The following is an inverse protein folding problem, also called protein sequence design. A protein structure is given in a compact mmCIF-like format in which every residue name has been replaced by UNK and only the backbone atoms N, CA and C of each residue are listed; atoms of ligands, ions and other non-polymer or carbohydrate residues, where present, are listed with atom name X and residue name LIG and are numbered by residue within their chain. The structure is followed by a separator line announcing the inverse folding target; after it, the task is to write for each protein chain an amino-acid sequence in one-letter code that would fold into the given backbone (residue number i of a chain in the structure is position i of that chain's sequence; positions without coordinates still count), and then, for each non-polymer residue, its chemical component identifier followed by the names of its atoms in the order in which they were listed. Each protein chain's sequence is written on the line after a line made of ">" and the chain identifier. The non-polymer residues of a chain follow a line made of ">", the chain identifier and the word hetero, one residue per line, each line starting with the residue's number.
data_IF_698837184428
#
_entry.id   IF_698837184428
#
_cell.length_a   1.000
_cell.length_b   1.000
_cell.length_c   1.000
_cell.angle_alpha   90.00
_cell.angle_beta   90.00
_cell.angle_gamma   90.00
#
_symmetry.space_group_name_H-M   'P 1'
#
loop_
_entity.id
_entity.type
_entity.pdbx_description
1 polymer ?
#
# COMPACT_ATOMS: atom_id res chain seq x y z
N UNK A 1 26.59 36.16 1.59
CA UNK A 1 27.66 36.87 0.65
C UNK A 1 28.53 37.78 0.89
N UNK A 2 29.86 37.14 1.26
CA UNK A 2 31.06 37.88 1.35
C UNK A 2 31.26 39.19 0.66
N UNK A 3 31.81 40.16 1.28
CA UNK A 3 32.35 41.57 0.46
C UNK A 3 33.07 40.59 -0.42
N UNK A 4 32.82 41.52 -1.79
CA UNK A 4 33.73 41.16 -2.86
C UNK A 4 34.92 41.14 -2.74
N UNK A 5 36.32 40.10 -3.20
CA UNK A 5 37.30 40.25 -2.73
C UNK A 5 37.85 41.92 -3.52
N UNK A 6 37.00 42.14 -4.15
CA UNK A 6 37.50 43.25 -5.01
C UNK A 6 37.08 44.78 -4.24
N UNK A 7 35.88 44.48 -3.80
CA UNK A 7 35.08 45.65 -2.55
C UNK A 7 35.58 45.78 -1.49
N UNK A 8 36.36 45.07 -0.67
CA UNK A 8 37.29 44.93 0.31
C UNK A 8 38.77 45.46 -0.25
N UNK A 9 39.03 45.40 -1.25
CA UNK A 9 40.26 45.99 -2.17
C UNK A 9 40.25 47.28 -1.67
N UNK A 10 38.77 47.88 -2.79
CA UNK A 10 38.53 49.13 -2.87
C UNK A 10 38.06 49.48 -1.18
N UNK A 11 37.55 49.30 -0.49
CA UNK A 11 37.42 50.00 0.75
C UNK A 11 38.99 50.28 1.44
N UNK A 12 39.84 49.19 1.55
CA UNK A 12 41.20 49.20 1.80
C UNK A 12 42.03 50.73 0.85
N UNK A 13 42.04 50.38 -0.32
CA UNK A 13 42.89 51.50 -0.99
C UNK A 13 41.94 53.22 -0.15
N UNK A 14 40.78 52.78 -0.71
CA UNK A 14 39.85 54.25 -0.18
C UNK A 14 40.17 54.75 1.42
N UNK A 15 40.39 53.41 1.86
CA UNK A 15 40.66 54.07 3.68
C UNK A 15 42.20 53.92 3.47
N UNK A 16 42.93 53.67 3.16
CA UNK A 16 44.78 54.03 2.72
C UNK A 16 44.65 55.55 1.96
N UNK A 17 44.07 55.70 1.07
CA UNK A 17 44.40 56.94 0.73
C UNK A 17 43.74 57.92 1.05
N UNK A 18 42.83 58.04 2.31
CA UNK A 18 41.82 58.61 3.03
C UNK A 18 43.10 59.28 3.91
N UNK A 19 43.70 58.27 4.75
CA UNK A 19 44.32 58.35 5.55
C UNK A 19 45.90 59.18 5.50
N UNK A 20 46.10 59.04 4.32
CA UNK A 20 47.24 59.71 3.51
C UNK A 20 46.96 61.09 3.41
N UNK A 21 45.78 61.63 3.06
CA UNK A 21 45.13 63.04 2.50
C UNK A 21 45.28 63.62 4.05
N UNK A 22 44.53 63.09 4.59
CA UNK A 22 44.22 63.37 6.31
C UNK A 22 46.02 63.87 6.93
N UNK A 23 46.80 62.83 6.50
CA UNK A 23 48.18 63.39 7.27
C UNK A 23 48.41 64.15 6.06
N UNK A 24 48.61 64.82 5.42
CA UNK A 24 49.52 65.16 4.59
C UNK A 24 48.09 66.62 4.88
N UNK A 25 47.53 66.70 4.82
CA UNK A 25 46.83 68.32 5.11
C UNK A 25 47.02 68.35 6.67
N UNK A 26 46.91 67.75 7.14
CA UNK A 26 47.77 68.29 9.59
C UNK A 26 49.27 68.65 9.44
N UNK A 27 49.88 68.03 8.07
CA UNK A 27 51.19 68.83 7.76
C UNK A 27 51.51 70.10 6.99
N UNK A 28 50.35 70.37 6.27
CA UNK A 28 50.25 71.57 5.03
C UNK A 28 49.01 71.78 4.81
N UNK A 29 49.24 73.70 4.69
CA UNK A 29 48.28 74.43 4.91
C UNK A 29 47.83 74.72 3.00
N UNK A 30 47.83 73.39 2.19
CA UNK A 30 47.46 73.38 0.89
C UNK A 30 46.56 72.71 0.46
N UNK A 31 45.81 72.27 1.30
CA UNK A 31 44.34 71.72 0.82
C UNK A 31 43.28 72.50 2.23
N UNK A 32 42.28 73.38 1.66
CA UNK A 32 41.23 73.70 2.52
C UNK A 32 39.85 72.95 3.31
N UNK A 33 39.95 73.45 4.21
CA UNK A 33 39.07 73.04 5.27
C UNK A 33 37.67 72.69 4.55
N UNK A 34 37.46 73.29 3.46
CA UNK A 34 36.06 72.74 2.73
C UNK A 34 36.22 71.51 2.08
N UNK A 35 37.63 71.53 1.32
CA UNK A 35 37.99 69.93 0.73
C UNK A 35 38.09 68.42 1.05
N UNK A 36 38.28 68.79 2.78
CA UNK A 36 38.44 67.70 3.67
C UNK A 36 36.98 67.38 4.51
N UNK A 37 36.08 68.54 4.57
CA UNK A 37 34.55 68.00 5.17
C UNK A 37 33.78 67.57 3.98
N UNK A 38 34.54 67.86 2.71
CA UNK A 38 33.30 67.08 1.96
C UNK A 38 34.09 65.58 1.53
N UNK A 39 35.72 65.61 1.74
CA UNK A 39 36.02 64.07 1.43
C UNK A 39 35.80 62.84 2.44
N UNK A 40 35.54 63.87 4.00
CA UNK A 40 34.99 62.98 5.75
C UNK A 40 33.64 62.86 4.93
N UNK A 41 32.54 63.23 4.28
CA UNK A 41 31.37 63.35 4.48
C UNK A 41 30.92 62.61 3.21
N UNK A 42 31.77 62.26 2.19
CA UNK A 42 31.98 61.01 1.56
C UNK A 42 32.44 59.74 1.61
N UNK A 43 33.49 59.74 2.64
CA UNK A 43 33.97 58.47 3.37
C UNK A 43 32.98 57.87 4.29
N UNK A 44 32.42 58.65 4.93
CA UNK A 44 31.58 58.43 6.05
C UNK A 44 30.10 57.94 5.01
N UNK A 45 29.63 58.34 4.07
CA UNK A 45 28.33 57.98 3.27
C UNK A 45 28.41 56.57 2.88
N UNK A 46 29.86 56.25 1.84
CA UNK A 46 30.36 55.24 1.99
C UNK A 46 30.41 53.67 2.84
N UNK A 47 30.65 54.29 4.00
CA UNK A 47 31.16 53.28 4.99
C UNK A 47 29.75 53.26 5.65
N UNK A 48 28.54 53.93 5.61
CA UNK A 48 27.24 53.71 6.10
C UNK A 48 26.66 53.19 5.13
N UNK A 49 26.70 53.26 3.78
CA UNK A 49 26.38 52.47 2.57
C UNK A 49 26.60 50.84 2.73
N UNK A 50 27.93 50.74 2.91
CA UNK A 50 28.79 49.46 3.17
C UNK A 50 27.76 48.80 4.82
N UNK A 51 27.96 49.19 5.64
CA UNK A 51 27.26 48.99 6.99
C UNK A 51 25.71 48.67 6.78
N UNK A 52 24.82 49.70 5.68
CA UNK A 52 23.47 49.45 5.47
C UNK A 52 23.58 47.99 4.47
N UNK A 53 23.89 47.41 3.52
CA UNK A 53 24.08 46.62 2.37
C UNK A 53 24.49 45.08 3.61
N UNK A 54 25.07 45.07 4.34
CA UNK A 54 25.74 43.99 4.86
C UNK A 54 24.35 43.56 6.33
N UNK A 55 24.21 44.67 6.59
CA UNK A 55 22.58 44.37 7.74
C UNK A 55 21.60 43.92 7.13
N UNK A 56 20.83 44.60 5.99
CA UNK A 56 19.98 44.04 5.41
C UNK A 56 19.96 42.69 4.47
N UNK A 57 21.35 42.99 3.99
CA UNK A 57 21.38 41.03 3.67
C UNK A 57 21.24 39.99 4.63
N UNK A 58 21.82 40.58 5.88
CA UNK A 58 21.52 39.34 7.21
C UNK A 58 20.31 39.27 7.38
N UNK A 59 19.40 40.50 7.57
CA UNK A 59 18.27 40.24 8.12
C UNK A 59 17.31 39.84 6.75
N UNK A 60 18.10 39.82 5.13
CA UNK A 60 17.05 38.88 4.26
C UNK A 60 17.25 37.27 4.13
N UNK A 61 18.58 37.07 4.52
CA UNK A 61 19.17 36.01 4.96
C UNK A 61 18.42 34.94 5.89
N UNK A 62 18.08 35.62 7.15
CA UNK A 62 17.78 34.99 8.33
C UNK A 62 15.73 35.15 8.40
N UNK A 63 15.48 36.00 7.35
CA UNK A 63 14.12 36.01 6.95
C UNK A 63 13.45 34.85 6.05
N UNK A 64 14.64 34.62 5.40
CA UNK A 64 14.27 33.39 4.20
C UNK A 64 14.52 31.71 4.58
N UNK A 65 15.87 32.35 5.23
CA UNK A 65 16.41 30.97 5.95
C UNK A 65 15.02 30.32 6.90
N UNK A 66 14.63 31.40 8.38
CA UNK A 66 13.25 31.14 9.41
C UNK A 66 12.46 31.12 8.51
N UNK A 67 11.62 31.62 7.67
CA UNK A 67 10.21 31.19 6.76
C UNK A 67 10.61 30.03 5.86
N UNK A 68 11.48 29.68 5.02
CA UNK A 68 11.57 28.35 4.23
C UNK A 68 11.58 27.24 5.23
N UNK A 69 12.12 27.67 6.15
CA UNK A 69 12.47 26.21 7.59
C UNK A 69 11.43 25.81 7.61
N UNK A 70 10.31 27.11 8.44
CA UNK A 70 9.14 26.95 8.67
C UNK A 70 8.19 26.29 7.72
N UNK A 71 7.93 26.80 6.63
CA UNK A 71 6.97 26.10 5.68
C UNK A 71 7.71 24.66 5.41
N UNK A 72 8.73 24.43 5.08
CA UNK A 72 9.41 22.93 5.15
C UNK A 72 9.19 22.17 6.40
N UNK A 73 9.30 22.44 6.85
CA UNK A 73 8.49 21.46 8.67
C UNK A 73 7.29 21.26 8.70
N UNK A 74 6.30 22.33 8.42
CA UNK A 74 4.94 22.50 8.19
C UNK A 74 4.25 21.14 7.19
N UNK A 75 5.23 21.51 5.80
CA UNK A 75 4.65 20.89 4.91
C UNK A 75 5.16 19.06 5.38
N UNK A 76 6.35 18.74 5.96
CA UNK A 76 6.48 17.59 6.73
C UNK A 76 5.81 17.21 7.06
N UNK A 77 4.78 17.66 7.85
CA UNK A 77 4.27 17.66 9.17
C UNK A 77 2.77 17.21 8.28
N UNK A 78 2.49 18.05 7.93
CA UNK A 78 1.18 17.72 7.25
C UNK A 78 1.36 16.54 6.01
N UNK A 79 2.29 16.24 5.30
CA UNK A 79 2.79 14.88 4.69
C UNK A 79 2.72 13.62 5.49
N UNK A 80 3.34 13.96 6.83
CA UNK A 80 3.55 12.71 7.42
C UNK A 80 1.93 12.55 8.04
N UNK A 81 0.73 13.70 8.62
CA UNK A 81 -0.13 12.81 8.93
C UNK A 81 -1.21 12.59 7.75
N UNK A 82 -1.01 13.46 6.74
CA UNK A 82 -1.63 12.94 6.01
C UNK A 82 -1.46 11.21 5.63
N UNK A 83 -0.03 10.63 5.59
CA UNK A 83 0.33 9.88 5.13
C UNK A 83 -0.44 8.60 6.66
N UNK A 84 -0.04 9.10 7.56
CA UNK A 84 -0.77 8.52 8.87
C UNK A 84 -2.14 8.28 8.90
N UNK A 85 -3.23 9.42 8.21
CA UNK A 85 -4.91 9.17 8.31
C UNK A 85 -4.87 8.61 6.84
N UNK A 86 -4.13 8.47 5.47
CA UNK A 86 -4.44 7.50 4.62
C UNK A 86 -4.11 5.81 5.24
N UNK A 87 -2.98 5.64 6.28
CA UNK A 87 -2.83 4.08 6.43
C UNK A 87 -4.04 3.76 7.12
N UNK A 88 -4.24 4.88 8.22
CA UNK A 88 -5.36 4.31 9.46
C UNK A 88 -6.65 4.01 8.53
N UNK A 89 -6.94 4.89 6.93
CA UNK A 89 -8.08 4.23 6.16
C UNK A 89 -7.83 3.14 6.09
N UNK A 90 -6.75 2.89 5.07
CA UNK A 90 -6.51 1.90 4.25
C UNK A 90 -6.46 0.39 5.38
N UNK A 91 -6.12 0.51 6.46
CA UNK A 91 -6.25 -0.22 7.59
C UNK A 91 -7.77 -1.15 8.00
N UNK A 92 -8.62 0.07 7.87
CA UNK A 92 -9.87 -0.01 8.30
C UNK A 92 -10.31 -0.94 7.31
N UNK A 93 -10.46 0.12 6.14
CA UNK A 93 -11.21 -0.70 4.99
C UNK A 93 -10.52 -2.38 4.45
N UNK A 94 -9.23 -2.70 4.83
CA UNK A 94 -8.73 -3.95 4.84
C UNK A 94 -9.15 -4.90 5.41
N UNK A 95 -9.20 -4.86 6.82
CA UNK A 95 -10.38 -5.21 8.23
C UNK A 95 -11.78 -5.39 7.88
N UNK A 96 -12.51 -4.55 6.98
CA UNK A 96 -13.71 -4.72 6.62
C UNK A 96 -13.85 -5.91 5.61
N UNK A 97 -12.63 -5.06 4.55
CA UNK A 97 -13.24 -6.61 3.49
C UNK A 97 -12.73 -8.04 4.22
N UNK A 98 -11.73 -8.02 5.00
CA UNK A 98 -11.42 -9.17 5.83
C UNK A 98 -12.09 -10.33 6.30
N UNK A 99 -13.43 -9.04 7.10
CA UNK A 99 -14.42 -9.53 7.60
C UNK A 99 -15.55 -9.88 6.97
N UNK A 100 -15.80 -9.30 6.02
CA UNK A 100 -16.47 -9.81 5.07
C UNK A 100 -16.02 -11.14 4.56
N UNK A 101 -15.13 -11.50 3.92
CA UNK A 101 -14.51 -12.60 3.60
C UNK A 101 -14.63 -13.57 3.85
N UNK A 102 -13.94 -13.18 5.42
CA UNK A 102 -14.75 -14.07 6.50
C UNK A 102 -16.06 -15.13 6.50
N UNK A 103 -16.91 -13.68 6.70
CA UNK A 103 -18.76 -14.00 6.25
C UNK A 103 -18.87 -15.00 5.56
N UNK A 104 -17.81 -14.46 4.30
CA UNK A 104 -18.74 -15.30 3.17
C UNK A 104 -18.26 -16.59 3.05
N UNK A 105 -17.00 -16.90 3.56
CA UNK A 105 -16.26 -18.42 3.67
C UNK A 105 -16.92 -18.79 4.73
N UNK A 106 -17.76 -18.27 5.71
CA UNK A 106 -18.21 -19.35 6.50
C UNK A 106 -19.94 -19.45 5.91
N UNK A 107 -20.20 -18.57 5.46
CA UNK A 107 -21.66 -19.04 4.96
C UNK A 107 -21.77 -20.21 3.77
N UNK A 108 -20.59 -20.32 3.02
CA UNK A 108 -19.96 -21.18 1.87
C UNK A 108 -19.97 -22.53 2.60
N UNK A 109 -19.30 -22.49 3.59
CA UNK A 109 -19.06 -23.47 4.77
C UNK A 109 -20.46 -24.08 5.08
N UNK A 110 -21.24 -23.77 5.57
CA UNK A 110 -22.46 -24.08 5.72
C UNK A 110 -23.13 -24.44 5.01
N UNK A 111 -23.40 -23.61 3.21
CA UNK A 111 -24.22 -24.60 2.31
C UNK A 111 -23.19 -25.54 1.70
N UNK A 112 -22.00 -25.75 2.00
CA UNK A 112 -21.38 -27.68 1.89
C UNK A 112 -21.44 -28.38 2.89
N UNK A 113 -21.76 -27.89 3.86
CA UNK A 113 -22.46 -28.85 5.42
C UNK A 113 -23.77 -29.34 5.00
N UNK A 114 -24.50 -28.32 4.75
CA UNK A 114 -26.08 -29.05 4.29
C UNK A 114 -26.27 -29.55 2.99
N UNK A 115 -25.20 -29.14 1.85
CA UNK A 115 -25.16 -30.22 0.93
C UNK A 115 -24.79 -31.92 0.73
N UNK A 116 -23.84 -31.67 1.94
CA UNK A 116 -22.87 -32.93 2.34
C UNK A 116 -24.28 -33.37 2.82
N UNK A 117 -24.93 -33.55 3.84
CA UNK A 117 -25.45 -33.92 4.43
C UNK A 117 -26.99 -34.01 3.44
N UNK A 118 -27.74 -33.57 2.64
CA UNK A 118 -28.32 -33.96 2.12
C UNK A 118 -28.23 -34.98 1.13
N UNK A 119 -27.15 -34.86 0.55
CA UNK A 119 -26.39 -35.81 0.05
C UNK A 119 -26.08 -37.85 0.58
N UNK A 120 -25.38 -37.42 1.94
CA UNK A 120 -25.51 -38.25 2.77
C UNK A 120 -26.73 -39.25 2.84
N UNK A 121 -28.00 -37.86 3.11
CA UNK A 121 -29.21 -38.54 3.18
C UNK A 121 -30.01 -39.68 2.16
N UNK A 122 -29.68 -38.62 1.18
CA UNK A 122 -30.40 -39.27 -0.16
C UNK A 122 -29.76 -40.68 -0.98
N UNK A 123 -28.35 -40.59 -0.31
CA UNK A 123 -27.98 -42.32 -0.80
C UNK A 123 -27.90 -43.12 0.51
N UNK A 124 -28.19 -43.03 1.77
CA UNK A 124 -28.62 -43.43 2.41
C UNK A 124 -30.10 -44.50 2.07
N UNK A 125 -30.90 -43.65 1.69
CA UNK A 125 -32.31 -43.97 1.62
C UNK A 125 -32.28 -44.50 0.48
N UNK A 126 -31.50 -44.18 -0.69
CA UNK A 126 -31.71 -45.66 -1.86
C UNK A 126 -30.70 -46.47 -1.32
N UNK A 127 -29.78 -46.62 -0.73
CA UNK A 127 -29.39 -47.68 -0.80
C UNK A 127 -30.47 -48.84 0.25
N UNK A 128 -31.02 -48.28 0.91
CA UNK A 128 -32.22 -48.88 1.39
C UNK A 128 -33.40 -49.57 0.81
N UNK A 129 -33.89 -48.37 -0.44
CA UNK A 129 -34.90 -48.84 -1.16
C UNK A 129 -34.08 -50.38 -2.05
N UNK A 130 -33.24 -49.67 -2.50
CA UNK A 130 -32.20 -50.58 -3.47
C UNK A 130 -32.08 -52.05 -2.30
N UNK A 131 -32.07 -52.41 -0.70
CA UNK A 131 -31.98 -53.62 -0.08
C UNK A 131 -33.17 -53.66 -0.24
N UNK A 132 -33.92 -53.37 -0.06
CA UNK A 132 -35.49 -53.66 0.45
C UNK A 132 -35.77 -54.16 -1.44
N UNK A 133 -35.90 -53.50 -2.62
CA UNK A 133 -36.34 -54.44 -3.67
C UNK A 133 -35.19 -55.30 -3.83
N UNK A 134 -34.47 -55.75 -3.72
CA UNK A 134 -33.85 -57.21 -3.41
C UNK A 134 -34.41 -58.26 -2.31
N UNK A 135 -34.40 -58.06 -1.26
CA UNK A 135 -35.17 -58.78 -0.60
C UNK A 135 -36.95 -59.09 -1.21
N UNK A 136 -37.48 -57.97 -1.44
CA UNK A 136 -38.69 -58.74 -2.56
C UNK A 136 -38.69 -59.65 -3.78
N UNK A 137 -37.39 -59.13 -4.10
CA UNK A 137 -36.82 -60.15 -5.92
C UNK A 137 -36.71 -61.31 -5.24
N UNK A 138 -36.06 -61.51 -3.92
CA UNK A 138 -35.51 -63.05 -3.27
C UNK A 138 -37.01 -63.99 -2.55
N UNK A 139 -37.75 -62.97 -2.34
CA UNK A 139 -39.05 -63.20 -1.77
C UNK A 139 -40.02 -63.90 -2.63
N UNK A 140 -40.13 -62.99 -4.20
CA UNK A 140 -40.54 -63.75 -5.17
C UNK A 140 -39.74 -65.15 -5.91
N UNK A 141 -39.03 -64.66 -5.99
CA UNK A 141 -38.37 -66.09 -6.48
C UNK A 141 -38.37 -67.18 -5.32
N UNK A 142 -38.24 -67.46 -4.24
CA UNK A 142 -38.54 -68.10 -3.29
C UNK A 142 -40.32 -68.14 -3.34
N UNK A 143 -41.06 -67.66 -3.40
CA UNK A 143 -42.51 -68.57 -4.22
C UNK A 143 -42.93 -68.91 -5.26
N UNK A 144 -42.02 -68.48 -6.67
CA UNK A 144 -42.11 -68.93 -7.85
C UNK A 144 -41.62 -70.37 -7.36
N UNK A 145 -40.25 -70.54 -7.02
CA UNK A 145 -39.72 -72.10 -6.68
C UNK A 145 -41.23 -72.59 -6.20
N UNK A 146 -41.77 -72.38 -4.98
CA UNK A 146 -42.21 -72.80 -4.45
C UNK A 146 -43.61 -73.55 -5.24
N UNK A 147 -44.12 -72.76 -5.86
CA UNK A 147 -45.17 -72.55 -7.09
C UNK A 147 -44.92 -73.54 -7.88
N UNK A 148 -43.66 -73.65 -8.38
CA UNK A 148 -43.43 -74.82 -9.18
C UNK A 148 -43.21 -75.83 -8.86
N UNK A 149 -42.43 -76.28 -7.69
CA UNK A 149 -43.12 -77.64 -6.92
C UNK A 149 -44.43 -78.16 -6.66
N UNK A 150 -45.19 -76.71 -6.35
CA UNK A 150 -46.61 -78.09 -6.99
C UNK A 150 -46.88 -78.10 -8.05
N UNK A 151 -46.51 -77.52 -9.16
CA UNK A 151 -46.86 -77.70 -10.46
C UNK A 151 -47.64 -76.92 -11.06
N UNK A 152 -47.79 -75.67 -10.52
CA UNK A 152 -48.33 -74.32 -11.07
C UNK A 152 -47.29 -73.73 -12.08
N UNK A 153 -47.40 -73.68 -12.92
CA UNK A 153 -46.43 -72.61 -13.54
C UNK A 153 -46.83 -71.53 -14.27
N UNK A 154 -46.72 -70.79 -13.83
CA UNK A 154 -47.46 -69.11 -14.78
C UNK A 154 -46.27 -68.59 -15.25
N UNK A 155 -46.46 -68.46 -16.46
CA UNK A 155 -45.44 -66.70 -16.86
C UNK A 155 -45.08 -65.65 -16.00
N UNK A 156 -44.17 -65.48 -15.21
CA UNK A 156 -44.42 -64.03 -14.93
C UNK A 156 -43.56 -63.29 -15.74
N UNK A 157 -44.53 -62.29 -15.76
CA UNK A 157 -43.82 -61.35 -17.37
C UNK A 157 -43.10 -60.17 -16.78
N UNK A 158 -41.89 -60.25 -16.66
CA UNK A 158 -40.84 -59.33 -16.26
C UNK A 158 -41.01 -57.84 -16.06
N UNK A 159 -41.32 -57.05 -15.71
CA UNK A 159 -41.32 -55.80 -15.91
C UNK A 159 -39.93 -55.15 -15.04
N UNK A 160 -39.10 -54.33 -15.68
CA UNK A 160 -37.92 -53.83 -15.62
C UNK A 160 -38.18 -52.85 -14.63
N UNK A 161 -38.23 -53.29 -13.40
CA UNK A 161 -38.22 -52.21 -12.34
C UNK A 161 -37.11 -51.44 -12.06
N UNK A 162 -36.50 -50.23 -12.65
CA UNK A 162 -35.39 -48.84 -12.28
C UNK A 162 -33.82 -49.77 -12.48
N UNK A 163 -33.04 -48.57 -13.41
CA UNK A 163 -31.78 -49.24 -13.17
C UNK A 163 -31.14 -50.73 -12.89
N UNK A 164 -30.00 -50.94 -13.54
CA UNK A 164 -29.30 -52.47 -13.03
C UNK A 164 -28.12 -51.37 -12.24
N UNK A 165 -27.89 -52.15 -10.67
CA UNK A 165 -26.96 -51.58 -9.51
C UNK A 165 -25.47 -51.24 -10.18
N UNK A 166 -25.32 -51.49 -11.32
CA UNK A 166 -24.41 -51.50 -12.41
C UNK A 166 -23.49 -49.91 -12.70
N UNK A 167 -24.82 -49.65 -12.83
CA UNK A 167 -25.51 -48.15 -13.73
C UNK A 167 -25.34 -46.99 -13.25
N UNK A 168 -25.11 -47.01 -11.40
CA UNK A 168 -25.33 -45.99 -10.42
C UNK A 168 -23.46 -45.93 -9.90
N UNK A 169 -23.11 -45.30 -10.66
CA UNK A 169 -21.73 -44.99 -10.52
C UNK A 169 -21.74 -43.53 -9.59
N UNK A 170 -22.60 -43.28 -8.48
CA UNK A 170 -22.29 -42.20 -7.80
C UNK A 170 -20.62 -41.47 -8.40
N UNK A 171 -20.68 -40.16 -8.74
CA UNK A 171 -19.29 -39.41 -8.81
C UNK A 171 -19.41 -38.91 -7.56
N UNK A 172 -18.11 -39.67 -7.06
CA UNK A 172 -17.65 -39.08 -5.62
C UNK A 172 -17.95 -37.64 -5.42
N UNK A 173 -18.35 -37.17 -4.69
CA UNK A 173 -18.47 -36.38 -3.94
C UNK A 173 -17.62 -34.96 -4.09
N UNK A 174 -17.71 -34.01 -4.40
CA UNK A 174 -16.58 -32.84 -4.73
C UNK A 174 -15.89 -33.07 -3.09
N UNK A 175 -14.81 -33.63 -3.48
CA UNK A 175 -13.19 -33.73 -2.21
C UNK A 175 -12.98 -32.22 -2.11
N UNK A 176 -13.43 -31.55 -0.82
CA UNK A 176 -12.52 -30.29 0.03
C UNK A 176 -10.50 -30.65 -0.73
N UNK A 177 -10.46 -29.79 -1.82
CA UNK A 177 -9.22 -30.07 -2.28
C UNK A 177 -9.17 -28.98 -0.94
N UNK A 178 -8.15 -30.01 0.26
CA UNK A 178 -7.48 -29.13 1.00
C UNK A 178 -6.37 -28.36 0.22
N UNK A 179 -5.67 -27.35 0.32
CA UNK A 179 -4.91 -26.72 -0.28
C UNK A 179 -3.80 -27.67 0.35
N UNK A 180 -2.93 -27.83 -0.68
CA UNK A 180 -1.53 -28.79 -0.16
C UNK A 180 -0.98 -27.62 -0.07
N UNK A 181 -0.05 -27.63 1.26
CA UNK A 181 0.53 -26.88 1.53
C UNK A 181 2.14 -27.12 1.03
N UNK A 182 1.98 -26.87 -0.74
CA UNK A 182 3.01 -26.84 -1.11
C UNK A 182 3.07 -25.64 -1.88
N UNK A 183 3.84 -24.52 -0.87
CA UNK A 183 4.30 -23.18 -1.23
C UNK A 183 5.02 -22.91 -2.24
N UNK A 184 4.89 -22.54 -3.17
CA UNK A 184 5.12 -22.65 -4.51
C UNK A 184 4.21 -20.34 -4.72
N UNK A 185 4.75 -20.03 -4.46
CA UNK A 185 4.14 -18.53 -4.84
C UNK A 185 4.85 -18.21 -6.43
N UNK A 186 3.26 -18.92 -6.90
CA UNK A 186 3.62 -18.08 -8.36
C UNK A 186 2.65 -16.06 -7.80
N UNK A 187 3.65 -15.63 -7.91
CA UNK A 187 3.66 -14.48 -8.27
C UNK A 187 2.21 -13.87 -8.88
N UNK A 188 1.17 -13.64 -8.43
CA UNK A 188 0.21 -13.24 -8.53
C UNK A 188 0.82 -11.27 -8.65
N UNK A 189 1.28 -11.02 -9.35
CA UNK A 189 1.54 -9.41 -9.74
C UNK A 189 -0.14 -8.62 -8.66
N UNK A 190 0.62 -8.26 -8.03
CA UNK A 190 -0.22 -6.62 -7.50
C UNK A 190 0.29 -6.14 -8.24
N UNK A 191 -0.60 -4.73 -8.63
CA UNK A 191 0.17 -3.78 -9.67
C UNK A 191 -0.12 -2.30 -8.55
N UNK A 192 1.92 -2.16 -8.37
CA UNK A 192 1.88 -0.63 -7.08
C UNK A 192 2.76 -1.05 -5.95
N UNK A 193 4.25 -1.44 -6.69
CA UNK A 193 5.41 -1.21 -6.25
C UNK A 193 6.55 -1.50 -7.23
N UNK A 194 6.70 -0.22 -8.26
CA UNK A 194 7.89 -0.20 -8.73
C UNK A 194 8.73 1.09 -7.81
N UNK A 195 9.68 1.13 -7.33
CA UNK A 195 10.15 1.57 -6.83
C UNK A 195 11.60 1.65 -7.14
N UNK A 196 12.01 2.11 -8.22
CA UNK A 196 13.15 2.30 -9.41
C UNK A 196 14.47 2.50 -7.75
N UNK A 197 14.91 1.37 -7.48
CA UNK A 197 15.98 1.83 -7.13
C UNK A 197 17.48 2.33 -8.17
N UNK A 198 17.92 3.17 -7.99
CA UNK A 198 18.68 3.94 -9.34
C UNK A 198 20.06 3.63 -8.54
N UNK A 199 20.59 2.09 -9.09
CA UNK A 199 22.18 2.32 -8.93
C UNK A 199 23.31 3.33 -8.97
N UNK A 200 24.01 3.69 -8.25
CA UNK A 200 25.16 4.29 -8.21
C UNK A 200 26.45 3.96 -9.51
N UNK A 201 26.32 4.77 -10.01
CA UNK A 201 27.83 4.70 -10.42
C UNK A 201 28.22 5.74 -9.93
#
# INVERSE_FOLDING_TARGET
>A
MELDSFELLAFFLCTSMFGLLFSVWSETELIADREITLLIAVFITVVIALLARLSTNRALTNFLTDNVGGVHEKQLRDLTEAHRRHIASLKHESNREHLRLRSDVNIAALKFDRLYNEHDYISSMYQEQMQHSQEQEDRIQYLEKKLQEFGQSTPATRAPFSAPPSQIRFSDPPRRQRPNDDFRFTTSAAPLTQVVETEDE
#
